data_IF_991202289657
#
_entry.id   IF_991202289657
#
_cell.length_a   1.000
_cell.length_b   1.000
_cell.length_c   1.000
_cell.angle_alpha   90.00
_cell.angle_beta   90.00
_cell.angle_gamma   90.00
#
_symmetry.space_group_name_H-M   'P 1'
#
loop_
_entity.id
_entity.type
_entity.pdbx_description
1 polymer ?
#
# COMPACT_ATOMS: atom_id res chain seq x y z
N UNK A 1 -4.58 51.48 34.84
CA UNK A 1 -4.76 50.65 35.86
C UNK A 1 -3.65 49.71 35.75
N UNK A 2 -2.90 49.38 36.51
CA UNK A 2 -1.68 48.01 36.39
C UNK A 2 -2.75 46.58 36.22
N UNK A 3 -2.21 45.98 35.73
CA UNK A 3 -2.06 44.50 36.47
C UNK A 3 -1.00 43.06 35.91
N UNK A 4 0.15 43.40 36.75
CA UNK A 4 1.17 42.70 36.91
C UNK A 4 0.80 40.97 36.62
N UNK A 5 1.16 40.02 36.31
CA UNK A 5 2.06 38.89 37.05
C UNK A 5 2.45 37.71 36.06
N UNK A 6 3.39 37.83 36.49
CA UNK A 6 4.47 36.39 36.19
C UNK A 6 4.05 35.11 36.87
N UNK A 7 4.12 34.05 36.37
CA UNK A 7 3.74 32.55 36.49
C UNK A 7 5.02 31.63 35.85
N UNK A 8 5.85 31.64 36.65
CA UNK A 8 6.92 30.38 36.80
C UNK A 8 5.64 28.98 37.19
N UNK A 9 5.64 28.53 36.10
CA UNK A 9 5.24 26.74 36.51
C UNK A 9 6.34 25.46 36.47
N UNK A 10 7.09 25.34 37.70
CA UNK A 10 7.96 24.45 37.89
C UNK A 10 7.36 23.04 37.19
N UNK A 11 8.80 21.92 36.44
CA UNK A 11 8.43 20.93 36.63
C UNK A 11 7.71 19.79 37.49
N UNK A 12 6.98 18.33 37.07
CA UNK A 12 7.92 17.44 37.39
C UNK A 12 8.27 16.57 36.36
N UNK A 13 9.73 16.43 36.24
CA UNK A 13 10.05 15.68 35.75
C UNK A 13 10.25 14.08 35.62
N UNK A 14 8.74 13.57 35.25
CA UNK A 14 9.07 12.18 35.46
C UNK A 14 10.26 11.27 34.45
N UNK A 15 10.48 11.01 35.96
CA UNK A 15 11.92 10.12 35.71
C UNK A 15 10.66 8.65 35.49
N UNK A 16 11.16 8.08 34.55
CA UNK A 16 10.30 6.62 33.97
C UNK A 16 11.31 6.04 33.87
N UNK A 17 11.66 5.35 35.52
CA UNK A 17 12.44 4.40 35.87
C UNK A 17 12.18 3.12 34.88
N UNK A 18 12.58 2.21 33.76
CA UNK A 18 12.63 1.42 32.93
C UNK A 18 12.89 0.45 33.73
N UNK A 19 11.54 -0.49 33.92
CA UNK A 19 11.55 -1.92 34.14
C UNK A 19 12.55 -2.33 33.01
N UNK A 20 13.96 -2.85 33.81
CA UNK A 20 14.46 -4.01 33.03
C UNK A 20 13.81 -5.24 33.07
N UNK A 21 12.36 -5.61 32.46
CA UNK A 21 11.68 -6.72 32.27
C UNK A 21 12.77 -6.98 31.81
N UNK A 22 12.39 -8.84 31.39
CA UNK A 22 13.11 -9.69 30.47
C UNK A 22 12.96 -9.22 29.40
N UNK A 23 13.83 -9.35 27.82
CA UNK A 23 13.68 -8.51 26.55
C UNK A 23 12.52 -9.04 26.14
N UNK A 24 11.37 -8.47 26.00
CA UNK A 24 10.15 -9.65 25.49
C UNK A 24 10.42 -9.64 24.15
N UNK A 25 10.30 -11.28 24.09
CA UNK A 25 10.81 -11.91 22.58
C UNK A 25 9.62 -11.41 21.93
N UNK A 26 9.87 -10.87 20.22
CA UNK A 26 8.81 -10.22 19.67
C UNK A 26 8.16 -11.28 19.18
N UNK A 27 6.92 -10.83 19.75
CA UNK A 27 5.74 -12.17 19.50
C UNK A 27 5.55 -11.88 17.64
N UNK A 28 5.71 -13.44 17.51
CA UNK A 28 5.97 -13.53 16.14
C UNK A 28 4.69 -12.82 15.39
N UNK A 29 4.45 -11.69 14.93
CA UNK A 29 3.65 -10.98 13.89
C UNK A 29 3.05 -12.15 13.00
N UNK A 30 1.69 -12.44 13.45
CA UNK A 30 0.96 -13.31 12.73
C UNK A 30 0.82 -13.70 11.05
N UNK A 31 1.78 -14.44 10.22
CA UNK A 31 2.21 -13.99 9.19
C UNK A 31 0.69 -14.41 8.23
N UNK A 32 0.18 -12.77 7.78
CA UNK A 32 -1.22 -12.91 7.11
C UNK A 32 -0.94 -13.85 6.04
N UNK A 33 -1.78 -14.83 5.21
CA UNK A 33 -1.39 -15.74 4.14
C UNK A 33 -2.10 -14.44 3.11
N UNK A 34 -1.66 -13.73 2.53
CA UNK A 34 -1.32 -12.86 0.99
C UNK A 34 -1.83 -13.91 0.25
N UNK A 35 -2.72 -13.54 -0.79
CA UNK A 35 -3.01 -13.83 -1.95
C UNK A 35 -2.01 -13.69 -2.59
N UNK A 36 -1.79 -14.29 -4.03
CA UNK A 36 -0.65 -13.99 -4.99
C UNK A 36 -1.45 -13.44 -6.16
N UNK A 37 -0.34 -12.05 -6.46
CA UNK A 37 -1.44 -11.31 -7.53
C UNK A 37 -1.65 -12.46 -9.05
N UNK A 38 -1.01 -13.42 -9.21
CA UNK A 38 -1.62 -14.05 -10.25
C UNK A 38 -3.23 -14.51 -9.62
N UNK A 39 -3.26 -15.66 -8.80
CA UNK A 39 -4.80 -15.62 -8.42
C UNK A 39 -5.84 -14.45 -8.10
N UNK A 40 -5.21 -13.46 -7.85
CA UNK A 40 -6.49 -12.06 -8.10
C UNK A 40 -6.81 -11.56 -9.78
N UNK A 41 -5.44 -11.26 -10.20
CA UNK A 41 -5.06 -10.76 -11.45
C UNK A 41 -5.97 -11.62 -12.50
N UNK A 42 -6.01 -12.74 -12.70
CA UNK A 42 -6.86 -13.90 -13.55
C UNK A 42 -6.07 -13.78 -14.63
N UNK A 43 -6.98 -13.05 -15.58
CA UNK A 43 -6.27 -13.28 -17.52
C UNK A 43 -5.03 -11.84 -17.47
N UNK A 44 -4.77 -11.10 -16.21
CA UNK A 44 -3.90 -9.93 -16.31
C UNK A 44 -2.27 -10.64 -15.71
N UNK A 45 -2.40 -12.13 -14.65
CA UNK A 45 -1.40 -12.37 -14.34
C UNK A 45 -0.28 -12.37 -14.46
N UNK A 46 -0.21 -12.19 -16.05
CA UNK A 46 1.16 -12.10 -16.62
C UNK A 46 2.13 -10.97 -16.72
N UNK A 47 1.19 -10.11 -16.15
CA UNK A 47 1.72 -8.59 -15.70
C UNK A 47 1.77 -8.44 -14.34
N UNK A 48 2.07 -9.18 -13.93
CA UNK A 48 1.68 -9.17 -11.90
C UNK A 48 3.28 -8.13 -11.71
N UNK A 49 4.78 -9.16 -12.18
CA UNK A 49 5.61 -8.76 -11.87
C UNK A 49 5.80 -7.22 -12.18
N UNK A 50 5.12 -6.45 -12.97
CA UNK A 50 4.96 -5.56 -13.47
C UNK A 50 4.09 -4.74 -12.74
N UNK A 51 3.12 -5.06 -12.38
CA UNK A 51 2.25 -4.09 -10.99
C UNK A 51 1.94 -4.02 -10.07
N UNK A 52 2.42 -5.21 -9.40
CA UNK A 52 2.52 -5.85 -8.26
C UNK A 52 3.08 -4.68 -7.18
N UNK A 53 4.01 -4.04 -7.63
CA UNK A 53 4.80 -2.72 -6.82
C UNK A 53 3.90 -1.37 -6.58
N UNK A 54 2.71 -1.55 -6.96
CA UNK A 54 1.51 -0.55 -6.82
C UNK A 54 1.07 -0.80 -5.71
N UNK A 55 0.92 -2.13 -5.11
CA UNK A 55 0.28 -2.28 -4.06
C UNK A 55 1.28 -2.97 -2.85
N UNK A 56 2.42 -2.45 -2.91
CA UNK A 56 2.92 -3.05 -1.98
C UNK A 56 3.00 -1.59 -0.09
N UNK A 57 1.99 -1.17 0.03
CA UNK A 57 1.50 -0.71 0.76
C UNK A 57 0.06 -0.89 1.16
N UNK A 58 -0.19 -2.07 0.44
CA UNK A 58 -1.52 -2.96 0.99
C UNK A 58 -1.18 -4.32 1.32
N UNK A 59 0.11 -4.51 1.67
CA UNK A 59 0.21 -6.23 1.97
C UNK A 59 0.28 -6.28 3.56
N UNK A 60 -0.63 -5.49 4.05
CA UNK A 60 -0.88 -5.90 5.88
C UNK A 60 -2.00 -6.91 5.91
N UNK A 61 -2.84 -6.43 4.79
CA UNK A 61 -4.23 -7.66 5.15
C UNK A 61 -4.34 -8.22 3.72
N UNK A 62 -5.06 -9.07 3.02
CA UNK A 62 -5.50 -9.88 1.78
C UNK A 62 -6.44 -9.06 1.38
N UNK A 63 -7.59 -8.37 1.82
CA UNK A 63 -8.66 -7.84 2.02
C UNK A 63 -8.14 -6.09 0.60
N UNK A 64 -7.33 -5.66 1.37
CA UNK A 64 -6.75 -4.19 1.18
C UNK A 64 -5.97 -4.53 -0.31
N UNK A 65 -5.23 -5.71 -0.07
CA UNK A 65 -3.96 -6.10 -0.92
C UNK A 65 -4.75 -6.93 -2.37
N UNK A 66 -5.87 -7.38 -2.18
CA UNK A 66 -6.81 -7.78 -2.92
C UNK A 66 -7.47 -7.01 -3.97
N UNK A 67 -8.07 -5.61 -2.85
CA UNK A 67 -8.60 -4.57 -3.91
C UNK A 67 -7.68 -3.61 -4.48
N UNK A 68 -6.39 -3.51 -4.40
CA UNK A 68 -5.55 -2.79 -4.90
C UNK A 68 -5.53 -3.39 -5.81
N UNK A 69 -4.73 -4.93 -6.15
CA UNK A 69 -4.78 -5.60 -7.41
C UNK A 69 -5.63 -5.74 -7.51
N UNK A 70 -6.99 -5.70 -7.50
CA UNK A 70 -8.10 -5.27 -8.97
C UNK A 70 -8.59 -4.33 -9.58
N UNK A 71 -8.24 -3.48 -8.88
CA UNK A 71 -8.22 -1.89 -8.77
C UNK A 71 -7.06 -1.26 -9.91
N UNK A 72 -5.91 -1.90 -10.46
CA UNK A 72 -5.08 -1.54 -11.26
C UNK A 72 -5.19 -2.50 -12.19
N UNK A 73 -5.73 -3.77 -12.16
CA UNK A 73 -6.01 -3.91 -13.78
C UNK A 73 -7.26 -3.86 -14.01
N UNK A 74 -8.34 -3.49 -12.98
CA UNK A 74 -9.43 -2.86 -13.61
C UNK A 74 -9.24 -1.33 -14.29
N UNK A 75 -8.51 -0.43 -13.41
CA UNK A 75 -7.69 0.41 -14.15
C UNK A 75 -7.31 0.60 -15.87
N UNK A 76 -6.04 -0.87 -16.06
CA UNK A 76 -5.66 -1.53 -17.35
C UNK A 76 -6.58 -2.07 -17.94
N UNK A 77 -7.69 -2.25 -17.61
CA UNK A 77 -9.19 -2.68 -18.62
C UNK A 77 -9.66 -1.77 -19.24
N UNK A 78 -9.80 -0.65 -18.28
CA UNK A 78 -10.36 0.59 -18.74
C UNK A 78 -9.88 1.06 -19.26
N UNK A 79 -8.28 1.03 -19.60
CA UNK A 79 -7.32 2.13 -20.49
C UNK A 79 -7.40 1.06 -21.86
N UNK A 80 -7.42 -0.29 -21.82
CA UNK A 80 -7.50 -1.37 -22.84
C UNK A 80 -8.82 -0.96 -23.89
N UNK A 81 -9.71 -1.13 -23.29
CA UNK A 81 -11.32 -1.11 -23.45
C UNK A 81 -11.92 0.42 -24.73
N UNK A 82 -10.97 1.56 -23.85
CA UNK A 82 -10.93 2.92 -24.42
C UNK A 82 -10.21 2.80 -25.59
N UNK A 83 -8.94 2.48 -25.77
CA UNK A 83 -7.90 1.77 -26.58
C UNK A 83 -8.81 1.27 -28.14
N UNK A 84 -9.27 0.12 -27.93
CA UNK A 84 -10.09 -0.25 -28.61
C UNK A 84 -11.35 0.21 -29.36
N UNK A 85 -11.97 1.05 -28.75
CA UNK A 85 -13.23 1.37 -29.31
C UNK A 85 -12.76 3.00 -30.26
N UNK A 86 -11.73 3.11 -29.71
CA UNK A 86 -11.04 4.34 -30.61
C UNK A 86 -10.03 3.89 -32.07
N UNK A 87 -10.18 2.47 -32.04
CA UNK A 87 -9.33 2.21 -33.00
C UNK A 87 -7.62 2.18 -32.92
N UNK A 88 -7.50 1.99 -31.76
CA UNK A 88 -6.54 1.80 -31.36
C UNK A 88 -5.41 0.77 -31.75
N UNK A 89 -4.43 0.43 -31.93
CA UNK A 89 -3.37 -0.77 -31.87
C UNK A 89 -3.15 -1.29 -30.50
N UNK A 90 -2.87 -2.68 -30.21
CA UNK A 90 -1.84 -3.25 -29.00
C UNK A 90 -2.17 -1.98 -27.88
N UNK A 91 -3.53 -2.58 -27.60
CA UNK A 91 -3.87 -1.78 -26.19
C UNK A 91 -3.95 -2.55 -25.19
N UNK A 92 -3.79 -3.85 -25.15
CA UNK A 92 -3.30 -4.77 -23.94
C UNK A 92 -1.88 -4.16 -23.30
N UNK A 93 -1.03 -4.75 -24.05
CA UNK A 93 0.34 -4.32 -23.77
C UNK A 93 0.66 -2.27 -23.11
N UNK A 94 0.17 -1.63 -23.58
CA UNK A 94 0.05 -0.31 -23.82
C UNK A 94 -0.57 0.19 -22.30
N UNK A 95 -2.11 -0.67 -22.21
CA UNK A 95 -2.88 -0.37 -21.12
C UNK A 95 -1.89 -0.61 -19.65
N UNK A 96 -1.50 -1.26 -19.79
CA UNK A 96 -0.53 -2.25 -18.93
C UNK A 96 0.88 -0.93 -18.81
N UNK A 97 1.33 -0.64 -19.83
CA UNK A 97 2.20 0.69 -19.49
C UNK A 97 1.77 1.48 -18.86
N UNK A 98 0.68 2.35 -19.71
CA UNK A 98 -0.16 3.11 -18.70
C UNK A 98 -0.30 3.15 -17.16
N UNK A 99 -0.55 2.28 -16.72
CA UNK A 99 -1.08 2.06 -15.54
C UNK A 99 0.00 1.51 -14.56
N UNK A 100 1.11 0.30 -15.01
CA UNK A 100 1.58 -0.04 -14.39
C UNK A 100 3.21 0.29 -14.45
N UNK A 101 3.16 1.60 -15.66
CA UNK A 101 4.49 1.52 -16.13
C UNK A 101 5.46 1.14 -17.19
N UNK A 102 6.18 1.70 -18.05
CA UNK A 102 6.86 0.42 -18.86
C UNK A 102 7.46 -0.19 -18.65
N UNK A 103 7.36 -1.44 -19.57
CA UNK A 103 8.52 -3.01 -19.54
C UNK A 103 9.93 -1.93 -19.49
N UNK A 104 10.44 -2.90 -18.58
CA UNK A 104 12.26 -2.58 -18.26
C UNK A 104 12.96 -3.45 -19.00
#
# INVERSE_FOLDING_TARGET
MKFSSVLYLALPALSLARPSGPCAAATPTPKVDLPTCEEVAGSYARYCDRCEHLCADSRQDSKTYEMCINSVFFQANSWDSQCWQHGGFDCGPRSIDKVCGPAK
#
